data_IF_236475869816
#
_entry.id   IF_236475869816
#
_cell.length_a   1.000
_cell.length_b   1.000
_cell.length_c   1.000
_cell.angle_alpha   90.00
_cell.angle_beta   90.00
_cell.angle_gamma   90.00
#
_symmetry.space_group_name_H-M   'P 1'
#
loop_
_entity.id
_entity.type
_entity.pdbx_description
1 polymer ?
#
# COMPACT_ATOMS: atom_id res chain seq x y z
N UNK A 1 20.24 -22.71 15.50
CA UNK A 1 20.04 -23.89 16.62
C UNK A 1 19.48 -24.95 16.63
N UNK A 2 19.20 -25.52 15.68
CA UNK A 2 18.64 -27.07 15.59
C UNK A 2 20.22 -27.66 15.37
N UNK A 3 20.92 -27.33 15.21
CA UNK A 3 22.38 -28.08 14.81
C UNK A 3 22.59 -28.02 15.87
N UNK A 4 23.06 -26.68 16.80
CA UNK A 4 23.48 -26.57 18.15
C UNK A 4 22.92 -27.54 19.40
N UNK A 5 21.61 -28.01 18.99
CA UNK A 5 20.68 -28.47 19.56
C UNK A 5 21.04 -30.12 19.54
N UNK A 6 21.36 -30.28 18.98
CA UNK A 6 21.75 -31.74 17.80
C UNK A 6 23.01 -32.73 18.46
N UNK A 7 23.94 -31.30 17.86
CA UNK A 7 25.86 -31.98 18.29
C UNK A 7 25.83 -31.39 19.92
N UNK A 8 24.74 -30.83 20.65
CA UNK A 8 24.91 -30.62 21.89
C UNK A 8 24.14 -32.00 22.95
N UNK A 9 23.54 -32.74 22.27
CA UNK A 9 22.62 -33.72 22.84
C UNK A 9 21.46 -32.74 23.88
N UNK A 10 20.72 -31.63 23.43
CA UNK A 10 20.20 -30.96 24.54
C UNK A 10 19.04 -31.75 24.38
N UNK A 11 18.86 -31.97 25.44
CA UNK A 11 17.09 -33.11 25.87
C UNK A 11 15.98 -31.34 25.88
N UNK A 12 15.10 -32.10 25.38
CA UNK A 12 13.70 -31.22 24.50
C UNK A 12 13.31 -30.12 25.64
N UNK A 13 12.96 -30.62 26.86
CA UNK A 13 12.19 -29.88 27.95
C UNK A 13 13.70 -28.55 28.26
N UNK A 14 15.61 -28.93 27.91
CA UNK A 14 16.32 -27.43 28.13
C UNK A 14 16.08 -26.75 27.00
N UNK A 15 16.02 -26.86 25.86
CA UNK A 15 16.00 -26.55 24.82
C UNK A 15 15.46 -24.55 24.39
N UNK A 16 14.65 -24.63 25.35
CA UNK A 16 14.10 -23.31 25.26
C UNK A 16 14.72 -22.71 26.47
N UNK A 17 15.81 -22.63 27.60
CA UNK A 17 16.54 -22.64 28.07
C UNK A 17 17.19 -22.45 27.70
N UNK A 18 17.71 -22.74 26.67
CA UNK A 18 19.10 -22.81 25.79
C UNK A 18 18.80 -21.36 24.85
N UNK A 19 17.73 -21.59 24.05
CA UNK A 19 17.21 -21.03 23.02
C UNK A 19 17.40 -19.13 24.02
N UNK A 20 16.73 -19.28 24.96
CA UNK A 20 16.42 -17.66 26.01
C UNK A 20 17.50 -17.58 26.22
N UNK A 21 18.72 -18.45 26.26
CA UNK A 21 20.06 -17.66 27.20
C UNK A 21 21.10 -16.86 25.56
N UNK A 22 20.41 -16.88 24.49
CA UNK A 22 21.12 -16.68 23.28
C UNK A 22 20.30 -15.55 22.75
N UNK A 23 19.52 -15.17 23.52
CA UNK A 23 18.85 -14.09 22.90
C UNK A 23 19.73 -12.46 23.50
N UNK A 24 19.12 -11.62 22.58
CA UNK A 24 19.81 -10.36 23.11
C UNK A 24 18.93 -9.15 22.58
N UNK A 25 18.96 -8.16 23.27
CA UNK A 25 18.00 -7.06 23.05
C UNK A 25 17.14 -6.96 22.68
N UNK A 26 16.30 -6.71 21.74
CA UNK A 26 14.71 -6.59 21.68
C UNK A 26 13.93 -8.33 21.74
N UNK A 27 15.22 -8.94 21.11
CA UNK A 27 14.54 -10.57 21.42
C UNK A 27 14.37 -10.77 22.68
N UNK A 28 15.18 -10.64 23.63
CA UNK A 28 15.13 -10.95 24.90
C UNK A 28 14.26 -9.68 25.76
N UNK A 29 14.30 -8.94 25.33
CA UNK A 29 12.97 -8.02 25.81
C UNK A 29 11.12 -8.16 25.83
N UNK A 30 11.71 -9.18 24.44
CA UNK A 30 10.20 -9.73 23.88
C UNK A 30 10.07 -10.89 24.73
N UNK A 31 10.99 -12.10 24.85
CA UNK A 31 10.85 -13.02 24.95
C UNK A 31 10.75 -13.15 27.14
N UNK A 32 10.61 -11.92 27.42
CA UNK A 32 10.88 -11.23 28.79
C UNK A 32 9.15 -11.04 29.18
N UNK A 33 8.66 -10.46 28.04
CA UNK A 33 7.06 -9.97 27.78
C UNK A 33 6.39 -11.35 27.24
N UNK A 34 6.74 -11.98 27.04
CA UNK A 34 5.93 -13.30 26.59
C UNK A 34 6.13 -14.34 28.29
N UNK A 35 7.39 -14.53 28.71
CA UNK A 35 7.54 -15.26 29.67
C UNK A 35 6.46 -14.82 30.91
N UNK A 36 6.54 -12.95 31.02
CA UNK A 36 5.18 -12.69 31.84
C UNK A 36 3.72 -12.81 31.87
N UNK A 37 3.73 -13.19 30.29
CA UNK A 37 2.15 -13.05 29.96
C UNK A 37 1.96 -14.96 29.99
N UNK A 38 2.71 -15.55 29.52
CA UNK A 38 2.25 -16.79 29.34
C UNK A 38 2.73 -17.70 30.95
N UNK A 39 3.21 -17.20 31.79
CA UNK A 39 3.75 -17.66 33.00
C UNK A 39 5.44 -18.41 32.72
N UNK A 40 6.13 -18.83 33.94
CA UNK A 40 7.46 -19.12 33.72
C UNK A 40 7.36 -20.70 33.52
N UNK A 41 6.70 -21.33 34.17
CA UNK A 41 6.69 -22.61 33.76
C UNK A 41 6.04 -23.23 32.04
N UNK A 42 4.97 -22.47 31.81
CA UNK A 42 4.44 -22.64 30.71
C UNK A 42 5.39 -21.98 29.60
N UNK A 43 5.89 -21.23 29.97
CA UNK A 43 6.78 -20.40 28.94
C UNK A 43 7.90 -21.26 28.35
N UNK A 44 8.60 -22.19 29.44
CA UNK A 44 9.86 -23.15 29.11
C UNK A 44 9.57 -24.29 29.36
N UNK A 45 8.06 -24.48 29.44
CA UNK A 45 8.05 -26.57 28.99
C UNK A 45 7.51 -26.33 27.71
N UNK A 46 7.33 -25.33 27.13
CA UNK A 46 6.57 -25.08 25.17
C UNK A 46 7.82 -25.89 24.63
N UNK A 47 7.16 -26.77 23.80
CA UNK A 47 8.09 -27.00 22.39
C UNK A 47 8.93 -25.86 21.49
N UNK A 48 9.43 -26.28 21.05
CA UNK A 48 10.77 -25.80 20.14
C UNK A 48 9.92 -25.21 18.98
N UNK A 49 9.31 -26.20 18.38
CA UNK A 49 7.90 -25.75 17.30
C UNK A 49 7.48 -24.80 17.30
N UNK A 50 6.88 -24.91 18.46
CA UNK A 50 5.98 -23.46 19.01
C UNK A 50 6.54 -22.59 18.99
N UNK A 51 7.25 -22.37 19.71
CA UNK A 51 8.67 -21.16 20.18
C UNK A 51 8.97 -20.59 18.53
N UNK A 52 9.75 -21.09 17.58
CA UNK A 52 9.82 -21.40 16.29
C UNK A 52 8.77 -20.42 15.73
N UNK A 53 7.68 -21.03 15.34
CA UNK A 53 6.28 -20.27 15.10
C UNK A 53 5.93 -18.89 15.65
N UNK A 54 6.03 -19.04 16.72
CA UNK A 54 5.72 -17.73 17.42
C UNK A 54 7.16 -16.15 16.82
N UNK A 55 8.54 -17.11 16.97
CA UNK A 55 8.86 -16.17 16.47
C UNK A 55 8.85 -15.49 14.87
N UNK A 56 8.36 -16.46 14.26
CA UNK A 56 8.54 -16.25 12.67
C UNK A 56 6.81 -15.34 12.69
N UNK A 57 6.33 -16.30 13.33
CA UNK A 57 4.98 -14.63 13.39
C UNK A 57 4.95 -13.55 13.85
N UNK A 58 5.71 -13.23 14.74
CA UNK A 58 5.84 -11.69 15.15
C UNK A 58 7.05 -10.83 14.54
N UNK A 59 8.21 -11.48 14.02
CA UNK A 59 8.95 -10.76 12.85
C UNK A 59 8.92 -11.04 11.22
N UNK A 60 8.27 -11.93 10.85
CA UNK A 60 7.94 -12.34 9.45
C UNK A 60 6.59 -11.06 9.05
N UNK A 61 5.50 -11.21 10.74
CA UNK A 61 4.50 -10.05 9.77
C UNK A 61 5.28 -8.54 10.09
N UNK A 62 6.21 -8.33 10.78
CA UNK A 62 6.85 -7.12 11.41
C UNK A 62 7.25 -6.66 9.80
N UNK A 63 8.08 -7.42 9.33
CA UNK A 63 9.00 -7.36 8.37
C UNK A 63 8.09 -7.20 6.77
N UNK A 64 6.85 -7.97 6.66
CA UNK A 64 6.01 -7.69 5.85
C UNK A 64 5.14 -6.42 5.57
N UNK A 65 4.70 -6.45 7.07
CA UNK A 65 4.60 -4.99 7.51
C UNK A 65 4.80 -3.72 7.29
N UNK A 66 6.77 -3.77 7.16
CA UNK A 66 7.19 -2.63 7.06
C UNK A 66 7.53 -2.63 5.51
N UNK A 67 7.32 -4.05 4.86
CA UNK A 67 7.64 -3.46 3.53
C UNK A 67 6.38 -3.01 3.00
N UNK A 68 5.54 -3.63 3.04
CA UNK A 68 3.89 -3.19 2.88
C UNK A 68 4.36 -1.42 3.12
N UNK A 69 4.03 -1.22 4.03
CA UNK A 69 3.91 0.48 4.49
C UNK A 69 4.75 1.28 3.54
N UNK A 70 5.93 0.35 3.20
CA UNK A 70 7.40 1.43 2.37
C UNK A 70 6.53 1.79 1.05
N UNK A 71 6.19 0.51 0.50
CA UNK A 71 5.79 0.14 -0.61
C UNK A 71 4.37 1.13 -1.42
N UNK A 72 3.42 0.90 -0.19
CA UNK A 72 2.39 1.99 0.11
C UNK A 72 2.94 3.50 -0.44
N UNK A 73 3.60 3.75 0.82
CA UNK A 73 4.04 5.15 0.81
C UNK A 73 4.30 5.83 -0.52
N UNK A 74 5.46 4.71 -1.14
CA UNK A 74 6.23 5.02 -2.42
C UNK A 74 5.30 5.42 -3.28
N UNK A 75 4.04 4.49 -3.27
CA UNK A 75 2.90 4.38 -4.45
C UNK A 75 2.05 5.93 -3.94
N UNK A 76 1.87 6.31 -2.52
CA UNK A 76 1.35 7.74 -2.63
C UNK A 76 2.26 9.22 -3.14
N UNK A 77 3.34 8.61 -2.51
CA UNK A 77 4.29 9.89 -2.91
C UNK A 77 4.16 9.97 -4.84
N UNK A 78 4.05 8.68 -5.05
CA UNK A 78 4.51 9.12 -6.76
C UNK A 78 3.04 9.93 -7.22
N UNK A 79 1.71 9.14 -6.72
CA UNK A 79 0.64 9.99 -6.90
C UNK A 79 0.21 11.24 -6.55
N UNK A 80 0.82 11.40 -5.81
CA UNK A 80 1.08 12.84 -4.84
C UNK A 80 1.35 14.11 -6.10
N UNK A 81 2.78 13.56 -6.29
CA UNK A 81 3.45 14.08 -7.08
C UNK A 81 3.34 13.91 -8.72
N UNK A 82 2.31 13.01 -9.21
CA UNK A 82 1.96 13.22 -10.14
C UNK A 82 0.86 13.98 -10.49
N UNK A 83 -0.10 14.19 -9.54
CA UNK A 83 -1.24 15.28 -9.36
C UNK A 83 -1.13 16.37 -9.78
N UNK A 84 0.22 16.90 -8.41
CA UNK A 84 1.05 18.10 -8.18
C UNK A 84 1.20 18.44 -9.64
N UNK A 85 1.91 18.19 -10.73
CA UNK A 85 2.14 18.32 -12.31
C UNK A 85 1.46 18.76 -13.42
N UNK A 86 0.43 18.02 -12.87
CA UNK A 86 -1.25 18.17 -13.68
C UNK A 86 -1.34 19.95 -13.88
N UNK A 87 -1.82 20.15 -15.25
CA UNK A 87 -1.84 21.35 -14.90
C UNK A 87 -3.69 21.72 -14.88
N UNK A 88 -4.19 22.85 -14.05
CA UNK A 88 -5.35 23.11 -13.48
C UNK A 88 -7.05 22.25 -13.70
N UNK A 89 -6.95 22.71 -15.35
CA UNK A 89 -8.32 21.99 -15.98
C UNK A 89 -8.55 20.81 -15.39
N UNK A 90 -7.43 20.07 -15.58
CA UNK A 90 -7.92 18.73 -15.30
C UNK A 90 -7.14 18.20 -14.03
N UNK A 91 -6.45 19.01 -12.72
CA UNK A 91 -6.03 18.73 -11.75
C UNK A 91 -7.02 18.42 -11.11
N UNK A 92 -7.99 19.11 -10.62
CA UNK A 92 -9.08 19.21 -9.37
C UNK A 92 -9.84 17.85 -9.94
N UNK A 93 -10.24 17.62 -10.67
CA UNK A 93 -10.69 16.57 -11.28
C UNK A 93 -10.65 15.43 -10.55
N UNK A 94 -9.02 15.15 -11.20
CA UNK A 94 -7.90 13.73 -10.54
C UNK A 94 -7.52 13.86 -9.36
N UNK A 95 -7.40 14.86 -8.92
CA UNK A 95 -7.73 14.83 -7.20
C UNK A 95 -8.63 14.23 -6.42
N UNK A 96 -9.89 14.92 -7.41
CA UNK A 96 -11.64 14.83 -6.17
C UNK A 96 -11.48 13.00 -6.47
N UNK A 97 -11.09 12.33 -7.82
CA UNK A 97 -10.92 10.77 -7.84
C UNK A 97 -10.75 10.32 -6.91
N UNK A 98 -9.19 10.69 -5.82
CA UNK A 98 -8.34 10.19 -5.07
C UNK A 98 -7.69 9.23 -5.44
N UNK A 99 -7.16 9.04 -6.82
CA UNK A 99 -6.23 7.58 -7.28
C UNK A 99 -5.30 7.30 -6.40
N UNK A 100 -5.75 5.59 -6.22
CA UNK A 100 -4.92 5.17 -5.04
C UNK A 100 -3.28 4.63 -5.70
N UNK A 101 -3.47 4.32 -6.95
CA UNK A 101 -2.18 4.13 -8.00
C UNK A 101 -1.68 5.33 -8.59
N UNK A 102 -0.54 5.01 -9.34
CA UNK A 102 -0.27 6.03 -10.37
C UNK A 102 -1.04 5.95 -11.77
N UNK A 103 -1.24 4.36 -12.27
CA UNK A 103 -1.55 4.20 -13.19
C UNK A 103 -2.69 4.33 -13.18
N UNK A 104 -3.28 4.41 -12.46
CA UNK A 104 -5.36 4.44 -12.06
C UNK A 104 -5.01 6.51 -12.15
N UNK A 105 -4.32 7.03 -11.64
CA UNK A 105 -4.34 8.65 -11.73
C UNK A 105 -3.80 9.05 -13.15
N UNK A 106 -3.09 8.39 -14.09
CA UNK A 106 -2.84 8.04 -15.22
C UNK A 106 -4.17 7.81 -16.20
N UNK A 107 -4.78 7.61 -16.16
CA UNK A 107 -6.23 6.80 -16.55
C UNK A 107 -7.05 7.86 -16.55
N UNK A 108 -7.35 8.08 -14.95
CA UNK A 108 -8.33 9.52 -14.90
C UNK A 108 -8.18 11.19 -15.40
N UNK A 109 -6.48 11.21 -15.74
CA UNK A 109 -6.10 12.20 -16.86
C UNK A 109 -6.19 12.09 -17.67
N UNK A 110 -6.14 10.92 -18.47
CA UNK A 110 -6.37 10.60 -20.29
C UNK A 110 -8.28 10.85 -20.36
N UNK A 111 -8.69 10.40 -19.54
CA UNK A 111 -10.02 10.29 -19.22
C UNK A 111 -10.94 11.97 -19.59
N UNK A 112 -10.16 12.31 -18.72
CA UNK A 112 -10.52 14.00 -18.26
C UNK A 112 -10.28 14.57 -19.63
N UNK A 113 -8.89 14.59 -19.95
CA UNK A 113 -8.64 14.76 -21.45
C UNK A 113 -9.48 15.14 -22.26
N UNK A 114 -9.58 13.56 -22.77
CA UNK A 114 -10.72 13.09 -23.69
C UNK A 114 -12.12 13.73 -23.75
N UNK A 115 -12.47 13.74 -22.58
CA UNK A 115 -13.93 14.56 -22.14
C UNK A 115 -14.15 16.09 -22.17
N UNK A 116 -12.70 16.60 -21.98
CA UNK A 116 -12.79 17.40 -22.38
C UNK A 116 -12.41 18.62 -23.52
N UNK A 117 -11.45 17.61 -25.14
CA UNK A 117 -11.65 17.26 -26.03
C UNK A 117 -12.79 17.41 -26.46
N UNK A 118 -13.62 16.09 -26.58
CA UNK A 118 -15.47 15.82 -26.67
C UNK A 118 -15.89 17.48 -26.92
N UNK A 119 -16.24 17.81 -25.58
CA UNK A 119 -17.10 18.90 -24.70
C UNK A 119 -15.95 20.21 -25.54
N UNK A 120 -15.38 20.15 -26.56
CA UNK A 120 -14.81 21.45 -27.08
C UNK A 120 -15.16 21.29 -28.65
N UNK A 121 -15.40 20.08 -29.26
CA UNK A 121 -15.89 19.69 -30.69
C UNK A 121 -16.87 19.81 -30.55
N UNK A 122 -17.75 19.33 -29.82
CA UNK A 122 -19.41 19.40 -30.25
C UNK A 122 -19.98 20.67 -29.82
N UNK A 123 -19.67 21.62 -28.93
CA UNK A 123 -19.59 22.89 -28.71
C UNK A 123 -19.18 23.68 -30.21
N UNK A 124 -18.72 23.65 -30.60
CA UNK A 124 -17.80 23.85 -31.98
C UNK A 124 -18.59 23.78 -33.15
N UNK A 125 -19.23 22.70 -33.25
CA UNK A 125 -19.96 21.85 -34.06
C UNK A 125 -21.92 22.68 -33.82
N UNK A 126 -21.99 22.67 -32.88
CA UNK A 126 -23.35 23.20 -32.19
C UNK A 126 -23.34 24.71 -32.99
N UNK A 127 -22.10 25.82 -32.59
CA UNK A 127 -21.84 27.17 -33.02
C UNK A 127 -22.28 27.05 -34.31
N UNK A 128 -21.22 26.11 -35.08
CA UNK A 128 -21.25 26.17 -36.81
C UNK A 128 -23.10 25.75 -37.43
N UNK A 129 -23.52 24.71 -36.95
CA UNK A 129 -24.97 24.71 -37.25
C UNK A 129 -26.10 26.00 -36.95
N UNK A 130 -25.53 26.65 -35.54
CA UNK A 130 -26.27 27.74 -35.33
C UNK A 130 -26.10 28.77 -36.32
N UNK A 131 -25.04 29.21 -37.16
CA UNK A 131 -24.56 30.11 -37.56
C UNK A 131 -25.66 29.86 -39.33
N UNK A 132 -24.99 28.64 -39.54
CA UNK A 132 -25.84 28.47 -41.02
C UNK A 132 -27.27 28.50 -41.01
N UNK A 133 -27.91 28.33 -39.69
CA UNK A 133 -29.03 28.55 -39.64
C UNK A 133 -29.38 30.35 -39.46
N UNK A 134 -29.03 30.64 -38.89
CA UNK A 134 -29.35 32.43 -39.01
C UNK A 134 -28.60 33.05 -40.31
N UNK A 135 -28.25 32.41 -40.58
CA UNK A 135 -27.95 33.26 -42.20
C UNK A 135 -28.94 32.38 -43.03
N UNK A 136 -29.51 31.84 -43.17
CA UNK A 136 -30.77 30.86 -44.12
C UNK A 136 -31.99 32.03 -43.81
N UNK A 137 -32.07 32.11 -42.42
CA UNK A 137 -33.33 33.50 -42.17
C UNK A 137 -33.30 34.30 -42.28
N UNK A 138 -32.34 35.11 -42.90
CA UNK A 138 -31.98 36.50 -43.26
C UNK A 138 -32.00 36.35 -44.80
N UNK A 139 -31.84 35.24 -45.33
CA UNK A 139 -32.06 35.23 -46.55
C UNK A 139 -33.42 35.23 -47.08
N UNK A 140 -34.38 34.71 -46.27
CA UNK A 140 -35.80 34.39 -46.86
C UNK A 140 -36.78 35.89 -45.75
N UNK A 141 -36.17 36.83 -45.60
CA UNK A 141 -36.52 37.86 -45.12
C UNK A 141 -35.94 39.27 -46.39
N UNK A 142 -35.64 38.90 -47.50
CA UNK A 142 -35.90 39.43 -48.26
C UNK A 142 -36.47 39.30 -50.00
#
# INVERSE_FOLDING_TARGET
MESVFHISGCAVENQMKFAACTMLDVALTWWNGHVRTLGHDDAYTMSWETFKKRLTDKYCQKELALMCTKFLSDETEKVDKYISGLPDNIHKNVMSARPKTLDFAIELANDFMDQNLCSYAERQAENKRKLINNNHDQQQLL
#
